data_IF_939148640492
#
_entry.id   IF_939148640492
#
_cell.length_a   1.000
_cell.length_b   1.000
_cell.length_c   1.000
_cell.angle_alpha   90.00
_cell.angle_beta   90.00
_cell.angle_gamma   90.00
#
_symmetry.space_group_name_H-M   'P 1'
#
loop_
_entity.id
_entity.type
_entity.pdbx_description
1 polymer ?
#
# COMPACT_ATOMS: atom_id res chain seq x y z
N UNK A 1 23.42 45.31 -2.44
CA UNK A 1 23.06 44.35 -2.86
C UNK A 1 21.88 43.43 -2.10
N UNK A 2 21.33 43.17 -2.71
CA UNK A 2 19.92 42.15 -2.54
C UNK A 2 20.49 40.91 -2.03
N UNK A 3 21.06 40.71 -1.24
CA UNK A 3 21.23 39.54 -1.18
C UNK A 3 19.81 38.20 -1.76
N UNK A 4 19.33 37.70 -2.48
CA UNK A 4 18.48 36.92 -2.74
C UNK A 4 18.69 35.54 -2.11
N UNK A 5 18.19 35.95 -0.44
CA UNK A 5 17.72 34.56 0.42
C UNK A 5 17.42 33.95 -0.30
N UNK A 6 17.95 33.18 -1.27
CA UNK A 6 17.99 31.30 -1.25
C UNK A 6 17.90 30.56 -0.28
N UNK A 7 17.29 31.20 1.00
CA UNK A 7 17.57 30.08 2.46
C UNK A 7 15.81 29.76 2.74
N UNK A 8 15.32 29.95 1.47
CA UNK A 8 13.64 29.18 1.42
C UNK A 8 13.70 27.49 1.65
N UNK A 9 14.37 27.43 1.60
CA UNK A 9 14.11 26.32 0.78
C UNK A 9 15.13 24.58 1.71
N UNK A 10 15.09 25.06 2.88
CA UNK A 10 15.26 23.81 3.80
C UNK A 10 13.17 23.95 4.18
N UNK A 11 12.75 23.56 3.89
CA UNK A 11 10.84 23.01 3.62
C UNK A 11 11.99 21.90 4.64
N UNK A 12 12.19 22.01 6.23
CA UNK A 12 12.24 20.95 6.77
C UNK A 12 11.38 19.32 6.42
N UNK A 13 12.06 18.60 5.66
CA UNK A 13 11.38 17.37 4.83
C UNK A 13 10.53 17.15 6.38
N UNK A 14 9.79 16.92 6.74
CA UNK A 14 8.79 16.74 8.01
C UNK A 14 8.24 15.08 8.05
N UNK A 15 8.18 14.16 8.99
CA UNK A 15 8.01 13.26 8.90
C UNK A 15 7.25 12.69 8.90
N UNK A 16 5.83 12.48 8.60
CA UNK A 16 4.83 12.31 8.62
C UNK A 16 4.78 10.94 9.48
N UNK A 17 4.88 9.89 9.16
CA UNK A 17 4.96 8.53 9.92
C UNK A 17 6.27 7.95 9.14
N UNK A 18 7.04 6.79 10.45
CA UNK A 18 7.60 6.10 10.22
C UNK A 18 7.33 4.50 10.33
N UNK A 19 7.89 3.93 9.63
CA UNK A 19 7.80 2.09 9.39
C UNK A 19 8.18 1.61 10.57
N UNK A 20 8.76 1.97 11.38
CA UNK A 20 9.30 1.23 12.81
C UNK A 20 10.53 0.72 12.37
N UNK A 21 11.81 0.82 11.73
CA UNK A 21 12.96 0.98 11.16
C UNK A 21 14.04 0.80 12.37
N UNK A 22 14.78 0.12 11.97
CA UNK A 22 16.06 0.36 12.58
C UNK A 22 17.51 -0.02 12.32
N UNK A 23 18.60 0.35 12.32
CA UNK A 23 19.71 0.06 11.41
C UNK A 23 19.92 -1.29 10.99
N UNK A 24 19.64 -2.03 11.59
CA UNK A 24 19.63 -3.43 11.03
C UNK A 24 18.63 -3.91 9.94
N UNK A 25 17.22 -3.26 10.67
CA UNK A 25 15.82 -4.04 9.91
C UNK A 25 15.42 -2.57 8.90
N UNK A 26 16.51 -2.25 8.16
CA UNK A 26 15.56 -1.07 7.59
C UNK A 26 14.35 -1.62 6.53
N UNK A 27 13.05 -1.46 6.60
CA UNK A 27 11.83 -1.66 6.04
C UNK A 27 11.91 0.19 4.65
N UNK A 28 11.87 -0.69 3.50
CA UNK A 28 12.59 0.48 2.31
C UNK A 28 10.90 1.02 1.48
N UNK A 29 10.95 2.04 1.71
CA UNK A 29 9.78 2.90 0.83
C UNK A 29 10.03 3.07 -0.86
N UNK A 30 10.16 1.73 -1.37
CA UNK A 30 10.96 2.77 -3.46
C UNK A 30 9.61 3.36 -3.89
N UNK A 31 8.66 2.95 -3.56
CA UNK A 31 7.58 3.40 -4.69
C UNK A 31 6.21 4.74 -3.75
N UNK A 32 6.20 5.04 -4.72
CA UNK A 32 5.57 6.48 -4.41
C UNK A 32 4.12 6.17 -3.46
N UNK A 33 3.24 7.12 -2.43
CA UNK A 33 1.93 6.51 -2.19
C UNK A 33 0.78 7.32 -3.32
N UNK A 34 0.02 6.63 -2.47
CA UNK A 34 -1.32 6.71 -3.14
C UNK A 34 -2.17 7.48 -1.94
N UNK A 35 -3.34 8.15 -2.68
CA UNK A 35 -4.08 8.88 -1.26
C UNK A 35 -5.30 9.06 -1.69
N UNK A 36 -6.29 9.12 -0.63
CA UNK A 36 -8.07 9.28 -0.71
C UNK A 36 -8.55 10.03 0.47
N UNK A 37 -9.61 10.05 0.11
CA UNK A 37 -10.26 11.16 1.54
C UNK A 37 -11.49 10.37 2.09
N UNK A 38 -10.80 9.69 2.89
CA UNK A 38 -11.96 8.13 3.36
C UNK A 38 -13.35 8.61 3.78
N UNK A 39 -14.28 7.97 3.00
CA UNK A 39 -15.68 7.48 2.39
C UNK A 39 -16.76 7.54 3.61
N UNK A 40 -16.29 7.40 5.17
CA UNK A 40 -17.00 7.50 6.48
C UNK A 40 -16.12 8.57 7.44
N UNK A 41 -14.92 8.57 7.22
CA UNK A 41 -14.20 9.32 8.33
C UNK A 41 -13.81 10.51 7.87
N UNK A 42 -14.13 11.17 6.56
CA UNK A 42 -13.43 12.30 5.47
C UNK A 42 -12.53 12.90 6.17
N UNK A 43 -11.33 12.20 6.42
CA UNK A 43 -10.26 12.59 6.62
C UNK A 43 -8.81 12.07 5.43
N UNK A 44 -7.99 12.10 5.26
CA UNK A 44 -7.21 11.63 4.36
C UNK A 44 -6.32 10.80 4.91
N UNK A 45 -6.55 9.82 3.87
CA UNK A 45 -5.79 8.61 4.31
C UNK A 45 -5.07 8.17 3.22
N UNK A 46 -3.30 7.99 3.68
CA UNK A 46 -2.31 7.55 2.55
C UNK A 46 -2.26 6.26 2.76
N UNK A 47 -1.62 5.43 1.39
CA UNK A 47 -1.35 4.33 1.11
C UNK A 47 -0.03 3.82 0.84
N UNK A 48 0.38 3.22 1.31
CA UNK A 48 2.17 2.80 1.00
C UNK A 48 2.55 1.04 1.68
N UNK A 49 3.38 0.96 0.84
CA UNK A 49 3.94 -1.27 1.23
C UNK A 49 5.48 -0.55 1.47
N UNK A 50 5.94 -1.69 1.98
CA UNK A 50 7.20 -1.77 1.92
C UNK A 50 8.28 -2.76 1.36
N UNK A 51 9.29 -2.89 1.26
CA UNK A 51 10.00 -3.60 0.86
C UNK A 51 11.53 -3.61 0.29
N UNK A 52 12.28 -3.99 0.21
CA UNK A 52 13.57 -4.47 -0.51
C UNK A 52 13.42 -4.56 -1.84
N UNK A 53 12.90 -3.26 -3.02
CA UNK A 53 12.65 -3.74 -4.14
C UNK A 53 13.84 -4.64 -5.03
N UNK A 54 15.31 -3.81 -4.83
CA UNK A 54 16.68 -4.33 -4.79
C UNK A 54 17.03 -5.74 -4.47
N UNK A 55 16.33 -6.49 -3.71
CA UNK A 55 16.62 -7.65 -3.37
C UNK A 55 15.55 -7.83 -3.25
N UNK A 56 14.52 -8.61 -4.47
CA UNK A 56 13.15 -9.04 -4.42
C UNK A 56 13.16 -10.24 -4.01
N UNK A 57 14.10 -11.21 -4.23
CA UNK A 57 14.19 -12.77 -3.76
C UNK A 57 15.03 -12.65 -2.44
N UNK A 58 15.22 -11.94 -2.03
CA UNK A 58 15.93 -12.27 -0.81
C UNK A 58 14.94 -12.39 0.57
N UNK A 59 15.37 -14.15 1.04
CA UNK A 59 14.72 -14.61 2.28
C UNK A 59 15.41 -14.78 3.40
N UNK A 60 16.65 -14.14 3.43
CA UNK A 60 17.66 -14.14 4.25
C UNK A 60 17.26 -13.37 5.72
N UNK A 61 16.87 -12.03 5.31
CA UNK A 61 17.06 -11.05 6.23
C UNK A 61 15.13 -11.05 7.18
N UNK A 62 15.52 -11.33 8.34
CA UNK A 62 13.73 -11.05 9.41
C UNK A 62 13.00 -10.24 9.30
N UNK A 63 13.09 -9.56 8.53
CA UNK A 63 12.31 -8.26 8.27
C UNK A 63 11.04 -8.17 7.76
N UNK A 64 10.46 -8.14 8.61
CA UNK A 64 8.57 -8.31 8.16
C UNK A 64 8.57 -6.61 7.77
N UNK A 65 7.56 -6.83 6.41
CA UNK A 65 7.25 -5.73 5.83
C UNK A 65 6.12 -5.64 5.75
N UNK A 66 5.19 -4.49 5.67
CA UNK A 66 3.92 -4.13 5.53
C UNK A 66 3.24 -3.41 4.26
N UNK A 67 1.89 -3.76 4.66
CA UNK A 67 0.94 -2.60 3.86
C UNK A 67 0.69 -1.67 4.82
N UNK A 68 0.73 -0.41 4.52
CA UNK A 68 0.33 0.25 5.31
C UNK A 68 -0.82 1.81 4.50
N UNK A 69 -1.81 2.04 5.90
CA UNK A 69 -2.89 2.79 5.63
C UNK A 69 -2.70 3.89 6.84
N UNK A 70 -2.14 4.80 5.68
CA UNK A 70 -1.48 6.74 7.58
C UNK A 70 -2.77 7.21 7.24
N UNK A 71 -3.76 7.90 8.36
CA UNK A 71 -4.67 8.41 9.06
C UNK A 71 -3.93 9.80 8.80
N UNK A 72 -4.33 10.79 7.94
CA UNK A 72 -3.88 11.86 8.44
C UNK A 72 -5.11 13.07 8.77
N UNK A 73 -5.48 13.38 10.18
CA UNK A 73 -6.52 13.29 10.66
C UNK A 73 -6.67 15.03 10.87
N UNK A 74 -5.33 16.06 10.62
CA UNK A 74 -5.14 17.34 10.71
C UNK A 74 -5.30 18.17 8.98
N UNK A 75 -5.65 17.03 8.37
CA UNK A 75 -5.65 17.88 6.98
C UNK A 75 -6.98 17.78 7.03
N UNK A 76 -7.50 19.37 6.44
CA UNK A 76 -6.69 20.14 5.47
C UNK A 76 -5.42 21.02 6.19
N UNK A 77 -5.55 20.86 8.12
CA UNK A 77 -5.40 22.22 8.46
C UNK A 77 -3.77 22.05 8.20
N UNK A 78 -2.78 21.70 7.24
CA UNK A 78 -1.46 22.16 6.98
C UNK A 78 -1.30 23.15 7.54
N UNK A 79 -1.54 24.59 7.14
CA UNK A 79 -1.36 25.56 7.56
C UNK A 79 -0.67 25.74 9.03
N UNK A 80 -1.33 25.11 10.03
CA UNK A 80 -0.69 25.10 11.39
C UNK A 80 0.65 23.72 11.47
N UNK A 81 0.93 23.30 10.78
CA UNK A 81 2.04 22.62 10.74
C UNK A 81 3.24 23.09 10.80
N UNK A 82 2.98 24.55 11.61
CA UNK A 82 4.29 25.17 11.83
C UNK A 82 5.13 24.10 12.75
N UNK A 83 4.85 23.41 13.27
CA UNK A 83 5.20 21.97 14.25
C UNK A 83 4.79 20.99 14.09
N UNK A 84 5.38 20.38 13.29
CA UNK A 84 4.94 18.61 13.61
C UNK A 84 5.79 18.13 14.58
N UNK A 85 5.13 18.14 15.64
CA UNK A 85 5.33 17.53 17.27
C UNK A 85 5.94 16.17 17.14
N UNK A 86 6.02 15.42 16.57
CA UNK A 86 6.49 13.67 15.75
C UNK A 86 5.97 13.15 15.36
N UNK A 87 6.43 12.54 14.10
CA UNK A 87 6.09 11.41 13.22
C UNK A 87 5.31 10.27 13.92
N UNK A 88 4.29 9.94 13.63
CA UNK A 88 3.61 8.80 13.96
C UNK A 88 4.40 7.79 13.64
N UNK A 89 4.28 6.38 14.29
CA UNK A 89 4.88 5.49 14.07
C UNK A 89 4.06 4.36 13.91
N UNK A 90 4.75 3.38 13.74
CA UNK A 90 3.63 2.02 13.09
C UNK A 90 2.77 1.30 14.73
N UNK A 91 3.57 1.51 15.68
CA UNK A 91 3.02 1.16 16.68
C UNK A 91 1.85 1.36 17.00
N UNK A 92 1.27 2.63 16.59
CA UNK A 92 -0.16 3.34 16.75
C UNK A 92 -1.03 3.32 15.15
N UNK A 93 -0.69 2.29 14.70
CA UNK A 93 -1.80 2.07 13.85
C UNK A 93 -2.45 0.09 14.38
N UNK A 94 -3.18 0.32 13.67
CA UNK A 94 -3.83 -1.31 13.80
C UNK A 94 -3.55 -2.39 13.10
N UNK A 95 -2.46 -3.38 13.84
CA UNK A 95 -2.92 -4.43 12.59
C UNK A 95 -3.49 -5.13 12.87
N UNK A 96 -4.31 -5.20 11.35
CA UNK A 96 -5.74 -5.97 10.72
C UNK A 96 -4.94 -7.38 9.99
N UNK A 97 -4.07 -8.15 10.36
CA UNK A 97 -3.39 -9.07 9.48
C UNK A 97 -4.04 -10.29 9.89
N UNK A 98 -4.95 -10.75 11.74
CA UNK A 98 -5.45 -11.07 11.80
C UNK A 98 -6.86 -11.31 12.08
N UNK A 99 -7.59 -10.27 11.08
CA UNK A 99 -8.89 -10.01 11.85
C UNK A 99 -9.82 -10.70 10.58
N UNK A 100 -10.56 -11.83 11.08
CA UNK A 100 -11.26 -12.51 9.98
C UNK A 100 -12.52 -11.97 10.24
N UNK A 101 -13.09 -11.20 11.73
CA UNK A 101 -14.44 -10.78 11.77
C UNK A 101 -14.42 -9.20 11.13
N UNK A 102 -13.78 -8.59 10.75
CA UNK A 102 -13.87 -7.45 9.88
C UNK A 102 -14.11 -6.36 10.83
N UNK A 103 -14.19 -6.29 12.09
CA UNK A 103 -14.53 -5.61 12.88
C UNK A 103 -13.14 -4.63 13.96
N UNK A 104 -12.36 -4.77 13.44
CA UNK A 104 -11.21 -4.32 13.63
C UNK A 104 -10.67 -3.31 13.59
N UNK A 105 -11.31 -1.95 13.13
CA UNK A 105 -11.00 -0.76 12.22
C UNK A 105 -10.28 0.27 13.24
N UNK A 106 -9.18 0.54 12.24
CA UNK A 106 -8.73 1.78 13.63
C UNK A 106 -9.62 2.52 14.56
N UNK A 107 -9.22 2.45 15.62
CA UNK A 107 -10.31 3.96 16.36
C UNK A 107 -9.77 4.93 16.23
N UNK A 108 -10.44 6.28 17.24
CA UNK A 108 -10.12 7.53 16.96
C UNK A 108 -8.87 7.93 17.64
N UNK A 109 -8.19 6.91 18.48
CA UNK A 109 -6.21 6.99 18.58
C UNK A 109 -5.42 6.68 17.93
N UNK A 110 -5.98 5.70 17.26
CA UNK A 110 -4.94 5.21 16.06
C UNK A 110 -4.50 5.82 15.06
N UNK A 111 -3.63 5.56 14.68
CA UNK A 111 -3.45 6.61 13.54
C UNK A 111 -3.07 5.87 12.12
N UNK A 112 -3.84 4.88 12.19
CA UNK A 112 -4.16 4.15 10.35
C UNK A 112 -4.09 2.88 10.73
N UNK A 113 -3.63 1.87 10.19
CA UNK A 113 -3.63 0.55 10.04
C UNK A 113 -2.32 -0.40 9.57
N UNK A 114 -1.74 -1.76 9.72
CA UNK A 114 -1.20 -2.07 9.03
C UNK A 114 -1.40 -3.68 8.99
N UNK A 115 -1.09 -4.10 7.68
CA UNK A 115 -0.85 -5.64 7.87
C UNK A 115 0.59 -6.14 7.40
N UNK A 116 1.19 -7.01 7.75
CA UNK A 116 2.27 -7.62 8.53
C UNK A 116 2.29 -8.53 6.66
N UNK A 117 3.43 -8.70 5.73
CA UNK A 117 3.74 -9.36 5.16
C UNK A 117 4.02 -10.66 5.13
N UNK A 118 3.67 -11.55 5.20
CA UNK A 118 4.72 -12.88 5.60
C UNK A 118 5.50 -13.42 4.85
N UNK A 119 6.64 -14.05 5.12
CA UNK A 119 6.99 -15.06 3.92
C UNK A 119 7.83 -14.22 2.89
N UNK A 120 8.67 -13.00 3.43
CA UNK A 120 9.63 -12.20 3.05
C UNK A 120 8.47 -11.28 1.99
N UNK A 121 7.32 -11.28 1.87
CA UNK A 121 6.73 -10.76 0.85
C UNK A 121 6.85 -9.22 0.33
N UNK A 122 6.85 -8.73 -0.37
CA UNK A 122 7.05 -7.39 -0.56
C UNK A 122 6.04 -6.38 -1.63
N UNK A 123 6.27 -5.20 -1.72
CA UNK A 123 5.18 -4.43 -2.60
C UNK A 123 6.13 -4.38 -3.79
N UNK A 124 5.67 -4.29 -4.88
CA UNK A 124 6.59 -4.26 -5.89
C UNK A 124 6.21 -2.80 -7.10
N UNK A 125 5.12 -2.52 -6.47
CA UNK A 125 4.98 -0.89 -7.44
C UNK A 125 3.62 -0.06 -6.36
N UNK A 126 3.91 1.15 -6.93
CA UNK A 126 3.05 2.02 -5.95
C UNK A 126 1.08 1.68 -5.58
N UNK A 127 0.37 1.32 -4.46
CA UNK A 127 -0.61 1.19 -4.22
C UNK A 127 -1.40 1.77 -5.40
N UNK A 128 -2.55 1.30 -5.12
CA UNK A 128 -3.88 2.23 -6.35
C UNK A 128 -5.08 2.02 -5.37
N UNK A 129 -5.75 3.17 -5.08
CA UNK A 129 -7.01 3.35 -4.71
C UNK A 129 -8.30 3.34 -5.29
N UNK A 130 -9.24 2.72 -5.45
CA UNK A 130 -10.75 2.62 -5.81
C UNK A 130 -11.67 2.38 -5.10
N UNK A 131 -13.03 2.75 -5.17
CA UNK A 131 -14.23 3.06 -4.01
C UNK A 131 -13.74 2.39 -3.02
N UNK A 132 -13.28 2.48 -2.32
CA UNK A 132 -13.06 2.67 -0.62
C UNK A 132 -12.45 1.54 -0.29
N UNK A 133 -11.55 0.96 -1.38
CA UNK A 133 -10.66 -0.36 -1.42
C UNK A 133 -9.12 -0.10 -2.12
N UNK A 134 -8.04 -0.03 -1.10
CA UNK A 134 -6.77 0.03 -1.37
C UNK A 134 -6.15 -1.36 -1.86
N UNK A 135 -5.70 -1.29 -3.48
CA UNK A 135 -5.35 -2.80 -3.66
C UNK A 135 -3.49 -2.26 -4.07
N UNK A 136 -2.87 -3.52 -3.58
CA UNK A 136 -1.42 -3.37 -3.35
C UNK A 136 -0.64 -4.52 -4.09
N UNK A 137 0.07 -4.16 -5.45
CA UNK A 137 0.81 -5.18 -5.87
C UNK A 137 2.04 -6.13 -4.95
N UNK A 138 2.01 -7.20 -4.33
CA UNK A 138 2.72 -7.82 -3.48
C UNK A 138 3.37 -9.31 -4.48
N UNK A 139 4.78 -9.24 -4.12
CA UNK A 139 5.71 -10.48 -4.43
C UNK A 139 5.87 -11.02 -3.41
N UNK A 140 5.77 -12.31 -3.40
CA UNK A 140 6.29 -13.59 -2.65
C UNK A 140 7.38 -14.30 -2.95
N UNK A 141 8.72 -14.18 -2.51
CA UNK A 141 9.89 -14.79 -3.30
C UNK A 141 9.61 -16.37 -2.64
N UNK A 142 10.19 -17.27 -3.75
CA UNK A 142 10.12 -18.67 -3.53
C UNK A 142 11.42 -18.99 -2.37
N UNK A 143 11.57 -19.67 -1.73
CA UNK A 143 12.29 -20.52 -0.96
C UNK A 143 13.16 -21.39 -1.36
N UNK A 144 12.80 -21.72 -2.86
CA UNK A 144 13.85 -22.35 -3.73
C UNK A 144 15.46 -22.04 -3.57
N UNK A 145 16.21 -23.63 -3.34
CA UNK A 145 17.50 -23.22 -3.42
C UNK A 145 18.11 -22.68 -4.92
N UNK A 146 16.86 -22.99 -5.78
CA UNK A 146 17.36 -22.36 -7.35
C UNK A 146 16.69 -20.99 -7.46
N UNK A 147 18.18 -20.15 -7.33
CA UNK A 147 18.05 -18.55 -7.57
C UNK A 147 17.15 -18.06 -9.01
N UNK A 148 16.85 -19.12 -10.07
CA UNK A 148 16.28 -18.61 -11.19
C UNK A 148 14.28 -18.98 -11.27
N UNK A 149 14.21 -19.73 -9.83
CA UNK A 149 12.69 -19.77 -10.05
C UNK A 149 12.00 -18.02 -9.19
N UNK A 150 10.85 -18.00 -10.18
CA UNK A 150 10.06 -16.90 -10.06
C UNK A 150 9.42 -17.08 -8.87
N UNK A 151 8.92 -16.09 -7.76
CA UNK A 151 7.92 -15.82 -7.04
C UNK A 151 6.73 -15.99 -7.20
N UNK A 152 5.87 -15.55 -6.73
CA UNK A 152 4.46 -15.40 -6.30
C UNK A 152 3.88 -14.47 -6.61
N UNK A 153 3.20 -13.76 -7.50
CA UNK A 153 2.28 -12.43 -7.44
C UNK A 153 1.25 -12.47 -6.82
N UNK A 154 0.66 -12.07 -6.30
CA UNK A 154 -0.28 -11.06 -5.68
C UNK A 154 -1.01 -10.11 -5.83
N UNK A 155 -2.37 -9.64 -6.18
CA UNK A 155 -3.25 -8.40 -5.32
C UNK A 155 -3.82 -8.46 -4.52
N UNK A 156 -3.15 -7.63 -3.11
CA UNK A 156 -4.24 -7.50 -1.97
C UNK A 156 -4.89 -6.44 -2.52
N UNK A 157 -6.43 -6.45 -2.00
CA UNK A 157 -7.30 -5.79 -1.73
C UNK A 157 -8.05 -5.06 -0.28
N UNK A 158 -7.72 -4.55 0.28
CA UNK A 158 -8.44 -4.34 1.65
C UNK A 158 -9.28 -3.33 1.77
N UNK A 159 -10.38 -2.71 2.73
CA UNK A 159 -10.66 -1.58 3.08
C UNK A 159 -9.96 -0.68 2.97
N UNK A 160 -9.80 0.69 2.57
CA UNK A 160 -9.05 1.62 3.14
C UNK A 160 -9.16 1.91 4.12
N UNK A 161 -10.11 2.49 4.62
CA UNK A 161 -10.12 3.08 6.00
C UNK A 161 -9.33 1.78 7.39
N UNK A 162 -10.05 0.61 6.66
CA UNK A 162 -10.21 -0.51 8.01
C UNK A 162 -9.07 -1.44 7.83
N UNK A 163 -8.63 -1.44 6.37
CA UNK A 163 -7.58 -2.82 6.06
C UNK A 163 -7.73 -3.87 6.22
N UNK A 164 -9.47 -4.41 6.43
CA UNK A 164 -10.03 -5.25 6.48
C UNK A 164 -10.44 -6.27 4.81
N UNK A 165 -11.20 -6.94 4.91
CA UNK A 165 -11.27 -7.76 3.58
C UNK A 165 -12.55 -6.94 3.04
N UNK A 166 -12.58 -6.57 1.72
CA UNK A 166 -13.82 -5.96 1.00
C UNK A 166 -14.61 -6.57 -0.06
N UNK A 167 -13.95 -7.27 -0.05
CA UNK A 167 -14.29 -8.30 -1.75
C UNK A 167 -14.73 -9.74 -1.30
N UNK A 168 -15.63 -10.54 -1.65
CA UNK A 168 -15.86 -11.30 -1.95
C UNK A 168 -15.03 -12.08 -3.02
N UNK A 169 -14.99 -11.77 -3.73
CA UNK A 169 -14.42 -11.61 -5.19
C UNK A 169 -12.77 -12.01 -5.66
N UNK A 170 -12.53 -11.33 -4.71
CA UNK A 170 -10.61 -11.51 -4.24
C UNK A 170 -10.60 -12.60 -3.76
N UNK A 171 -11.46 -12.98 -2.87
CA UNK A 171 -11.45 -14.02 -1.59
C UNK A 171 -11.91 -15.54 -2.72
N UNK A 172 -12.09 -15.67 -3.72
CA UNK A 172 -12.53 -16.89 -4.33
C UNK A 172 -11.05 -17.45 -4.67
N UNK A 173 -10.34 -16.66 -5.09
CA UNK A 173 -9.39 -17.37 -5.69
C UNK A 173 -8.26 -18.09 -5.26
N UNK A 174 -8.41 -18.27 -3.87
CA UNK A 174 -6.82 -18.35 -2.94
C UNK A 174 -7.22 -18.73 -1.43
N UNK A 175 -6.88 -19.91 -0.94
CA UNK A 175 -6.38 -20.59 0.02
C UNK A 175 -5.78 -20.36 1.36
N UNK A 176 -5.53 -19.25 1.13
CA UNK A 176 -4.23 -18.40 2.43
C UNK A 176 -4.69 -17.35 3.08
N UNK A 177 -4.98 -15.98 2.53
CA UNK A 177 -5.57 -15.35 3.29
C UNK A 177 -6.50 -14.24 2.09
N UNK A 178 -8.24 -14.09 2.74
CA UNK A 178 -8.97 -13.41 2.50
C UNK A 178 -8.86 -12.27 1.69
N UNK A 179 -7.39 -11.85 1.91
CA UNK A 179 -7.42 -10.09 1.57
C UNK A 179 -6.14 -10.05 0.30
N UNK A 180 -5.76 -11.47 -0.99
CA UNK A 180 -4.86 -11.65 -1.23
C UNK A 180 -5.40 -12.21 -2.44
N UNK A 181 -5.32 -11.94 -3.55
CA UNK A 181 -5.74 -12.60 -4.87
C UNK A 181 -4.18 -13.31 -5.53
N UNK A 182 -3.98 -14.57 -5.45
CA UNK A 182 -2.62 -14.76 -6.30
C UNK A 182 -3.19 -14.93 -7.95
N UNK A 183 -2.28 -13.90 -8.77
CA UNK A 183 -2.43 -14.20 -10.29
C UNK A 183 -1.08 -14.77 -10.98
N UNK A 184 -0.54 -14.87 -10.74
CA UNK A 184 0.81 -16.07 -11.35
C UNK A 184 2.18 -16.05 -11.07
N UNK A 185 3.22 -16.49 -11.36
CA UNK A 185 4.04 -16.49 -10.82
C UNK A 185 5.47 -15.05 -11.59
N UNK A 186 6.03 -14.26 -11.30
CA UNK A 186 6.88 -13.65 -11.31
C UNK A 186 6.28 -12.03 -10.73
N UNK A 187 7.04 -10.60 -11.24
CA UNK A 187 6.67 -9.46 -10.48
C UNK A 187 5.57 -8.44 -11.26
N UNK A 188 4.41 -8.19 -10.20
CA UNK A 188 3.53 -7.14 -10.77
C UNK A 188 3.74 -5.96 -11.02
N UNK A 189 3.48 -5.29 -12.60
CA UNK A 189 3.33 -4.52 -12.18
C UNK A 189 2.40 -3.20 -11.38
N UNK A 190 2.46 -1.77 -11.22
CA UNK A 190 1.19 -1.08 -11.27
C UNK A 190 0.28 -1.54 -11.31
N UNK A 191 -0.71 -1.44 -10.39
CA UNK A 191 -2.15 -1.58 -10.60
C UNK A 191 -2.92 -0.50 -11.33
N UNK A 192 -3.43 -0.78 -12.48
CA UNK A 192 -4.22 0.17 -12.85
C UNK A 192 -6.05 -0.01 -12.96
N UNK A 193 -6.85 0.58 -12.83
CA UNK A 193 -8.10 0.75 -12.74
C UNK A 193 -9.22 1.14 -13.86
N UNK A 194 -10.10 0.26 -14.65
CA UNK A 194 -10.74 0.74 -15.62
C UNK A 194 -11.81 0.44 -15.81
N UNK A 195 -13.08 0.92 -15.66
CA UNK A 195 -14.66 0.41 -16.18
C UNK A 195 -14.66 -0.98 -15.17
N UNK A 196 -14.33 -0.78 -14.17
CA UNK A 196 -14.27 -1.31 -12.79
C UNK A 196 -13.72 -2.72 -12.79
N UNK A 197 -12.19 -2.79 -13.55
CA UNK A 197 -11.62 -3.76 -13.59
C UNK A 197 -10.08 -3.36 -12.96
N UNK A 198 -9.61 -4.40 -12.50
CA UNK A 198 -8.01 -3.85 -12.20
C UNK A 198 -6.97 -4.74 -13.50
N UNK A 199 -6.23 -4.03 -13.68
CA UNK A 199 -5.46 -4.50 -14.55
C UNK A 199 -3.84 -4.44 -14.30
N UNK A 200 -3.04 -5.64 -14.25
CA UNK A 200 -1.57 -5.56 -14.34
C UNK A 200 -1.03 -6.24 -15.34
N UNK A 201 0.75 -5.97 -14.83
CA UNK A 201 1.35 -6.61 -15.75
C UNK A 201 2.00 -7.73 -15.03
N UNK A 202 2.32 -8.71 -15.56
CA UNK A 202 3.17 -10.07 -14.49
C UNK A 202 4.70 -10.30 -15.65
N UNK A 203 5.52 -9.33 -15.25
CA UNK A 203 7.07 -9.45 -15.71
C UNK A 203 7.95 -10.74 -15.17
N UNK A 204 7.58 -12.07 -15.86
CA UNK A 204 7.86 -13.41 -15.20
C UNK A 204 8.46 -14.41 -16.75
N UNK A 205 7.83 -15.44 -15.95
CA UNK A 205 8.73 -16.65 -17.49
C UNK A 205 7.40 -16.84 -18.33
N UNK A 206 6.86 -16.56 -19.34
CA UNK A 206 5.85 -16.96 -20.04
C UNK A 206 5.95 -18.43 -20.41
N UNK A 207 4.88 -19.07 -19.78
CA UNK A 207 4.91 -20.54 -20.20
C UNK A 207 3.77 -20.68 -21.06
N UNK A 208 4.15 -20.57 -22.27
CA UNK A 208 3.07 -20.73 -23.38
C UNK A 208 1.91 -20.89 -23.22
N UNK A 209 0.66 -19.98 -23.28
CA UNK A 209 -0.47 -19.59 -22.85
C UNK A 209 -1.11 -18.73 -22.04
N UNK A 210 0.08 -18.38 -21.21
CA UNK A 210 -0.65 -17.30 -20.12
C UNK A 210 -0.16 -15.96 -20.35
N UNK A 211 -1.58 -15.02 -20.46
CA UNK A 211 -1.18 -13.50 -20.98
C UNK A 211 -0.75 -13.26 -19.56
N UNK A 212 0.42 -12.45 -20.55
CA UNK A 212 1.28 -11.29 -19.03
C UNK A 212 0.45 -10.31 -18.79
N UNK A 213 -1.13 -10.20 -18.79
CA UNK A 213 -1.81 -9.01 -18.65
C UNK A 213 -3.05 -9.66 -17.59
N UNK A 214 -3.00 -9.68 -16.26
CA UNK A 214 -3.61 -10.12 -15.40
C UNK A 214 -5.35 -8.72 -15.31
N UNK A 215 -6.40 -9.59 -14.82
CA UNK A 215 -7.22 -8.91 -15.31
C UNK A 215 -8.24 -9.26 -14.02
N UNK A 216 -8.65 -8.20 -13.45
CA UNK A 216 -9.69 -8.75 -12.00
C UNK A 216 -10.64 -8.18 -11.94
N UNK A 217 -12.10 -8.24 -11.44
CA UNK A 217 -12.77 -7.12 -10.67
C UNK A 217 -12.02 -6.49 -9.87
N UNK A 218 -13.11 -5.74 -10.15
CA UNK A 218 -12.50 -4.69 -8.95
C UNK A 218 -13.47 -4.93 -7.46
N UNK A 219 -13.29 -4.40 -6.67
CA UNK A 219 -14.04 -4.87 -5.49
C UNK A 219 -14.84 -3.73 -5.47
N UNK A 220 -16.54 -3.78 -5.07
CA UNK A 220 -17.84 -3.55 -4.89
C UNK A 220 -17.59 -2.52 -3.78
N UNK A 221 -16.80 -1.59 -3.55
CA UNK A 221 -17.09 -0.68 -2.29
C UNK A 221 -17.81 0.29 -2.31
N UNK A 222 -18.09 0.97 -1.31
CA UNK A 222 -18.98 1.81 -1.09
C UNK A 222 -18.60 3.02 -2.16
N UNK A 223 -19.39 3.53 -2.81
CA UNK A 223 -19.48 4.74 -3.83
C UNK A 223 -19.74 5.80 -2.78
N UNK A 224 -18.49 6.73 -2.41
CA UNK A 224 -18.19 7.51 -2.59
C UNK A 224 -17.98 8.54 -3.25
N UNK A 225 -18.69 9.61 -3.86
CA UNK A 225 -18.72 10.45 -5.09
C UNK A 225 -17.07 11.40 -4.94
N UNK A 226 -16.18 10.40 -5.19
CA UNK A 226 -15.21 11.83 -5.70
C UNK A 226 -15.43 12.58 -6.75
N UNK A 227 -15.67 13.96 -6.22
CA UNK A 227 -15.66 14.84 -7.54
C UNK A 227 -13.69 15.36 -7.80
N UNK A 228 -12.74 15.09 -8.00
CA UNK A 228 -11.38 15.57 -8.28
C UNK A 228 -11.68 16.39 -9.68
N UNK A 229 -11.98 17.38 -9.31
CA UNK A 229 -12.12 18.95 -10.36
C UNK A 229 -10.76 19.69 -9.13
N UNK A 230 -9.63 19.48 -10.30
CA UNK A 230 -7.89 20.79 -10.30
C UNK A 230 -8.77 21.30 -11.14
N UNK A 231 -8.94 22.61 -10.60
CA UNK A 231 -9.26 23.85 -12.06
C UNK A 231 -8.20 24.60 -11.06
N UNK A 232 -7.16 24.34 -12.54
CA UNK A 232 -6.05 25.58 -11.84
C UNK A 232 -6.67 27.13 -12.76
N UNK A 233 -6.87 27.65 -11.75
CA UNK A 233 -7.09 28.83 -12.25
C UNK A 233 -5.88 30.14 -12.49
N UNK A 234 -5.74 30.54 -13.80
CA UNK A 234 -4.46 31.24 -14.08
C UNK A 234 -5.04 32.69 -13.73
#
# INVERSE_FOLDING_TARGET
>A
PRTSSAASDVYKRQTLFTAGSNKTNGRYMYHSMDATIGGTTNELWLFAGTGDYERINDTTRGVENYLLGIRDKDYPLYREIAKPTKADDITKCKNTTNDTTGSKCPQNADKGWYIVLKDFAKITAEPTVYKGTAYFPVYEPTKSVNKCSLGNAYICGVDDECGTNTSSQLNQTMGKSNKCAYVGQGVLSKIVVFADKLFANIAGQSTGNKKDLVTLQAGQGQTGIYRSSWRHNY
#
